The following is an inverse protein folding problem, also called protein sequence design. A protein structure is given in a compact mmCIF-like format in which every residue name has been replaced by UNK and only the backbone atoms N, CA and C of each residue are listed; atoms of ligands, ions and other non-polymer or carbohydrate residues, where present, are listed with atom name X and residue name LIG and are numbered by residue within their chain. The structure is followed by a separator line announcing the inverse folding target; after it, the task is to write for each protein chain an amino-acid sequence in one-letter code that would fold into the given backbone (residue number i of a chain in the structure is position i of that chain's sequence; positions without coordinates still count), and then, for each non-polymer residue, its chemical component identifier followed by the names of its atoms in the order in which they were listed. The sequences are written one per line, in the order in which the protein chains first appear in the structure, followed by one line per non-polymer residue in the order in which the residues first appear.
data_IF_074525950768
#
_entry.id   IF_074525950768
#
_cell.length_a   1.000
_cell.length_b   1.000
_cell.length_c   1.000
_cell.angle_alpha   90.00
_cell.angle_beta   90.00
_cell.angle_gamma   90.00
#
_symmetry.space_group_name_H-M   'P 1'
#
loop_
_entity.id
_entity.type
_entity.pdbx_description
1 polymer ?
#
# COMPACT_ATOMS: atom_id res chain seq x y z
N UNK A 1 32.73 20.08 7.00
CA UNK A 1 31.99 20.06 5.96
C UNK A 1 30.70 19.64 5.79
N UNK A 2 30.14 20.12 6.12
CA UNK A 2 28.10 19.96 5.71
C UNK A 2 27.50 19.68 4.46
N UNK A 3 27.70 18.33 3.66
CA UNK A 3 26.89 18.45 2.48
C UNK A 3 26.14 19.23 2.01
N UNK A 4 26.53 20.07 1.26
CA UNK A 4 25.83 20.98 0.02
C UNK A 4 25.25 19.72 -0.17
N UNK A 5 23.93 18.97 -0.55
CA UNK A 5 23.22 18.13 -1.29
C UNK A 5 23.10 19.28 -2.29
N UNK A 6 23.47 18.98 -3.54
CA UNK A 6 21.99 20.08 -4.56
C UNK A 6 20.67 19.82 -4.68
N UNK A 7 20.31 20.47 -5.14
CA UNK A 7 18.87 20.21 -5.19
C UNK A 7 18.23 19.16 -5.40
N UNK A 8 18.84 18.43 -6.60
CA UNK A 8 18.42 17.27 -7.31
C UNK A 8 18.13 15.78 -6.29
N UNK A 9 19.92 15.80 -5.46
CA UNK A 9 19.80 15.07 -4.47
C UNK A 9 19.27 15.21 -2.86
N UNK A 10 18.51 16.31 -2.85
CA UNK A 10 17.87 16.46 -1.64
C UNK A 10 16.47 16.46 -2.16
N UNK A 11 15.78 16.74 -3.07
CA UNK A 11 14.38 15.95 -3.52
C UNK A 11 14.30 14.54 -3.34
N UNK A 12 15.38 14.11 -4.37
CA UNK A 12 15.36 12.79 -4.61
C UNK A 12 15.31 11.91 -3.09
N UNK A 13 16.23 12.53 -1.76
CA UNK A 13 16.06 11.68 -0.56
C UNK A 13 14.65 11.96 -0.12
N UNK A 14 13.95 13.47 -0.15
CA UNK A 14 12.90 13.47 0.37
C UNK A 14 11.43 12.98 -0.40
N UNK A 15 11.59 12.55 -1.72
CA UNK A 15 10.53 11.67 -2.02
C UNK A 15 10.69 10.41 -2.04
N UNK A 16 12.35 9.73 -1.49
CA UNK A 16 12.79 8.51 -1.14
C UNK A 16 11.77 8.28 -0.02
N UNK A 17 12.44 9.18 1.25
CA UNK A 17 11.54 9.51 2.48
C UNK A 17 10.15 9.25 2.38
N UNK A 18 9.13 9.96 2.11
CA UNK A 18 7.79 10.00 1.61
C UNK A 18 7.43 9.26 1.40
N UNK A 19 8.04 8.72 0.75
CA UNK A 19 7.45 6.76 -0.36
C UNK A 19 7.21 6.26 0.95
N UNK A 20 8.85 5.87 1.82
CA UNK A 20 8.73 4.86 2.81
C UNK A 20 7.99 5.37 4.30
N UNK A 21 7.41 6.80 4.44
CA UNK A 21 6.83 6.71 5.35
C UNK A 21 5.57 6.66 5.02
N UNK A 22 4.83 6.85 3.76
CA UNK A 22 3.53 6.32 3.40
C UNK A 22 3.20 4.93 3.58
N UNK A 23 4.02 3.85 2.58
CA UNK A 23 4.18 2.60 2.87
C UNK A 23 4.19 1.73 4.21
N UNK A 24 4.81 2.68 4.93
CA UNK A 24 4.91 1.89 6.56
C UNK A 24 3.38 2.37 7.19
N UNK A 25 2.90 3.92 6.93
CA UNK A 25 1.63 4.24 7.51
C UNK A 25 0.59 3.14 6.80
N UNK A 26 0.59 2.70 5.19
CA UNK A 26 -0.54 1.93 4.90
C UNK A 26 -0.14 0.67 4.98
N UNK A 27 0.96 0.51 5.72
CA UNK A 27 1.32 -1.20 6.31
C UNK A 27 0.80 -1.19 8.00
N UNK A 28 0.28 -0.09 8.31
CA UNK A 28 0.12 -0.36 9.49
C UNK A 28 -1.68 -0.11 9.63
N UNK A 29 -2.03 0.78 9.23
CA UNK A 29 -3.55 0.82 8.76
C UNK A 29 -4.15 -0.16 8.20
N UNK A 30 -3.69 -0.84 6.99
CA UNK A 30 -4.00 -1.96 6.42
C UNK A 30 -4.15 -3.22 7.49
N UNK A 31 -2.93 -3.48 8.43
CA UNK A 31 -3.06 -4.09 9.05
C UNK A 31 -4.40 -4.35 10.05
N UNK A 32 -4.38 -2.63 11.18
CA UNK A 32 -5.66 -2.74 11.67
C UNK A 32 -6.89 -2.78 10.98
N UNK A 33 -7.25 -2.17 10.03
CA UNK A 33 -8.11 -2.29 9.04
C UNK A 33 -9.04 -3.95 8.52
N UNK A 34 -7.87 -4.26 8.54
CA UNK A 34 -8.24 -6.13 8.25
C UNK A 34 -8.36 -6.83 9.66
N UNK A 35 -8.01 -6.64 10.71
CA UNK A 35 -8.30 -6.77 11.95
C UNK A 35 -9.56 -6.66 12.26
N UNK A 36 -9.65 -5.30 12.02
CA UNK A 36 -11.14 -4.60 12.53
C UNK A 36 -12.32 -5.58 11.48
N UNK A 37 -12.13 -5.42 10.67
CA UNK A 37 -13.44 -6.16 9.74
C UNK A 37 -13.06 -7.54 9.92
N UNK A 38 -11.88 -8.29 9.94
CA UNK A 38 -12.28 -9.74 10.65
C UNK A 38 -13.25 -10.17 11.48
N UNK A 39 -12.61 -8.86 12.77
CA UNK A 39 -13.38 -8.73 14.19
C UNK A 39 -14.55 -8.88 13.97
N UNK A 40 -14.82 -7.71 13.54
CA UNK A 40 -16.66 -7.79 12.90
C UNK A 40 -17.36 -8.71 12.50
N UNK A 41 -16.60 -9.37 11.54
CA UNK A 41 -17.35 -10.35 10.76
C UNK A 41 -17.07 -11.86 11.75
N UNK A 42 -16.98 -11.86 12.87
CA UNK A 42 -16.24 -12.94 13.80
C UNK A 42 -15.66 -14.31 12.97
N UNK A 43 -14.86 -13.89 12.04
CA UNK A 43 -13.94 -14.43 11.40
C UNK A 43 -12.32 -15.18 12.07
N UNK A 44 -11.90 -13.97 12.37
CA UNK A 44 -10.28 -14.15 13.72
C UNK A 44 -10.61 -12.83 14.04
N UNK A 45 -9.96 -12.36 15.44
CA UNK A 45 -9.64 -11.44 16.41
C UNK A 45 -8.01 -11.74 16.77
N UNK A 46 -7.31 -12.04 15.49
CA UNK A 46 -5.49 -12.57 16.03
C UNK A 46 -4.97 -11.31 15.48
N UNK A 47 -4.56 -10.27 15.81
CA UNK A 47 -3.59 -9.35 15.11
C UNK A 47 -2.49 -9.86 14.58
N UNK A 48 -1.94 -11.20 15.12
CA UNK A 48 -1.02 -11.90 13.80
C UNK A 48 -1.34 -12.53 12.90
N UNK A 49 -2.73 -12.57 12.51
CA UNK A 49 -2.96 -13.26 11.31
C UNK A 49 -3.61 -12.20 10.71
N UNK A 50 -3.87 -10.96 10.90
CA UNK A 50 -3.67 -9.89 10.21
C UNK A 50 -2.65 -9.45 9.58
N UNK A 51 -1.70 -9.05 10.30
CA UNK A 51 -0.74 -8.85 10.04
C UNK A 51 0.42 -9.84 8.82
N UNK A 52 0.62 -11.43 9.06
CA UNK A 52 0.90 -12.17 8.23
C UNK A 52 0.24 -12.16 6.88
N UNK A 53 -1.27 -11.81 6.98
CA UNK A 53 -1.47 -11.77 5.51
C UNK A 53 -1.26 -10.28 5.17
N UNK A 54 -1.55 -8.98 5.70
CA UNK A 54 -1.23 -7.68 5.23
C UNK A 54 0.04 -8.26 4.74
N UNK A 55 1.19 -8.40 5.26
CA UNK A 55 2.86 -8.74 4.89
C UNK A 55 3.19 -9.93 3.54
N UNK A 56 2.24 -10.95 3.55
CA UNK A 56 2.23 -11.45 2.47
C UNK A 56 1.15 -10.65 1.11
N UNK A 57 0.53 -9.91 1.67
CA UNK A 57 -0.12 -9.00 0.43
C UNK A 57 1.07 -7.72 -0.20
N UNK A 58 1.50 -7.08 0.62
CA UNK A 58 2.91 -6.31 0.51
C UNK A 58 4.11 -6.51 -0.29
N UNK A 59 4.57 -8.08 0.31
CA UNK A 59 5.41 -8.93 -0.81
C UNK A 59 4.94 -8.74 -1.83
N UNK A 60 4.09 -9.22 -2.20
CA UNK A 60 3.54 -9.66 -3.64
C UNK A 60 3.35 -8.39 -4.76
N UNK A 61 2.29 -7.36 -3.18
CA UNK A 61 2.24 -5.72 -4.14
C UNK A 61 3.68 -5.35 -4.63
N UNK A 62 4.65 -5.83 -4.08
CA UNK A 62 6.25 -5.42 -4.58
C UNK A 62 6.55 -6.23 -5.84
N UNK A 63 6.14 -7.36 -5.59
CA UNK A 63 6.91 -8.30 -6.54
C UNK A 63 6.19 -7.89 -7.96
N UNK A 64 4.62 -8.05 -7.75
CA UNK A 64 3.97 -7.69 -9.01
C UNK A 64 4.42 -6.23 -9.32
N UNK A 65 5.01 -4.93 -8.63
CA UNK A 65 4.87 -3.78 -9.12
C UNK A 65 6.35 -3.55 -9.85
N UNK A 66 7.71 -4.23 -9.27
CA UNK A 66 8.84 -4.53 -9.80
C UNK A 66 8.87 -5.02 -11.04
N UNK A 67 8.27 -6.50 -10.68
CA UNK A 67 8.09 -7.05 -12.73
C UNK A 67 7.92 -6.28 -13.42
N UNK A 68 6.28 -5.78 -13.39
CA UNK A 68 6.12 -5.02 -14.17
C UNK A 68 6.40 -3.81 -14.63
N UNK A 69 6.67 -3.29 -13.85
CA UNK A 69 8.15 -1.80 -14.53
C UNK A 69 8.78 -2.04 -14.84
N UNK A 70 9.91 -3.21 -14.53
CA UNK A 70 10.45 -3.28 -15.92
C UNK A 70 10.04 -3.76 -17.28
N UNK A 71 9.65 -4.38 -17.47
CA UNK A 71 8.70 -5.13 -18.39
C UNK A 71 7.81 -4.22 -19.42
N UNK A 72 7.30 -3.39 -18.84
CA UNK A 72 6.48 -2.27 -19.37
C UNK A 72 6.63 -0.98 -19.10
N UNK A 73 7.47 -0.69 -18.17
CA UNK A 73 7.73 0.84 -17.82
C UNK A 73 6.27 1.00 -17.01
N UNK A 74 6.48 2.16 -16.88
CA UNK A 74 5.44 3.30 -15.59
C UNK A 74 4.69 3.86 -16.69
N UNK A 75 3.00 3.72 -16.46
CA UNK A 75 1.91 4.43 -16.94
C UNK A 75 1.09 4.53 -16.43
N UNK A 76 -0.07 5.69 -16.17
CA UNK A 76 -1.49 5.69 -15.70
C UNK A 76 -1.92 3.99 -16.25
N UNK A 77 -2.34 3.73 -17.11
CA UNK A 77 -2.29 2.29 -18.03
C UNK A 77 -2.26 1.07 -16.52
N UNK A 78 -0.42 1.44 -16.55
CA UNK A 78 -0.23 0.13 -15.87
C UNK A 78 -1.09 0.32 -14.36
N UNK A 79 -0.81 1.37 -13.97
CA UNK A 79 -1.67 1.30 -12.52
C UNK A 79 -2.85 0.84 -12.19
N UNK A 80 -3.93 1.22 -13.24
CA UNK A 80 -4.74 0.20 -13.17
C UNK A 80 -4.58 -1.44 -13.69
N UNK A 81 -3.57 -1.79 -14.24
CA UNK A 81 -3.51 -3.04 -14.13
C UNK A 81 -3.04 -3.51 -12.67
N UNK A 82 -1.85 -3.06 -12.11
CA UNK A 82 -1.07 -3.30 -10.94
C UNK A 82 -1.89 -3.15 -9.77
N UNK A 83 -3.40 -2.19 -10.11
CA UNK A 83 -4.71 -2.74 -9.19
C UNK A 83 -4.77 -3.99 -9.11
N UNK A 84 -5.49 -3.73 -10.39
CA UNK A 84 -6.29 -5.18 -10.88
C UNK A 84 -5.27 -6.85 -9.99
N UNK A 85 -4.84 -6.54 -10.36
CA UNK A 85 -3.57 -7.55 -10.15
C UNK A 85 -3.54 -7.86 -8.97
N UNK A 86 -3.17 -6.47 -7.92
CA UNK A 86 -3.54 -6.35 -6.60
C UNK A 86 -4.38 -7.18 -5.52
N UNK A 87 -5.25 -6.27 -6.48
CA UNK A 87 -6.76 -7.31 -5.72
C UNK A 87 -7.15 -8.55 -6.18
N UNK A 88 -7.01 -9.15 -7.04
CA UNK A 88 -6.81 -10.28 -7.55
C UNK A 88 -5.95 -11.33 -6.08
N UNK A 89 -4.55 -11.27 -5.99
CA UNK A 89 -3.64 -11.50 -5.49
C UNK A 89 -4.02 -11.20 -4.22
N UNK A 90 -4.66 -10.34 -3.09
CA UNK A 90 -5.71 -10.18 -2.06
C UNK A 90 -6.50 -10.88 -1.82
N UNK A 91 -7.22 -11.07 -2.74
CA UNK A 91 -8.49 -12.09 -2.59
C UNK A 91 -7.88 -13.65 -2.59
N UNK A 92 -6.95 -14.03 -3.09
CA UNK A 92 -6.59 -15.60 -3.00
C UNK A 92 -5.87 -15.27 -1.61
N UNK A 93 -4.87 -14.78 -1.34
CA UNK A 93 -4.67 -14.77 0.59
C UNK A 93 -5.85 -14.51 1.34
N UNK A 94 -6.36 -13.68 0.94
CA UNK A 94 -7.86 -13.55 2.32
C UNK A 94 -8.59 -14.86 1.97
N UNK A 95 -8.99 -15.36 1.23
CA UNK A 95 -9.35 -16.66 0.86
C UNK A 95 -8.87 -17.61 1.54
N UNK A 96 -7.59 -17.89 0.97
CA UNK A 96 -6.74 -18.91 1.59
C UNK A 96 -6.38 -19.25 3.60
N UNK A 97 -6.37 -17.49 3.87
CA UNK A 97 -6.30 -17.71 5.07
C UNK A 97 -7.77 -17.82 5.95
N UNK A 98 -8.42 -16.78 5.63
CA UNK A 98 -10.02 -16.42 6.04
C UNK A 98 -10.67 -17.98 6.14
N UNK A 99 -10.41 -18.86 4.64
CA UNK A 99 -11.14 -19.86 4.52
C UNK A 99 -13.01 -19.53 4.22
N UNK A 100 -12.64 -18.61 3.66
CA UNK A 100 -14.10 -17.38 3.15
C UNK A 100 -14.40 -17.99 1.72
N UNK A 101 -15.77 -17.75 1.31
CA UNK A 101 -16.30 -17.62 0.11
C UNK A 101 -15.45 -16.56 -1.14
N UNK A 102 -15.61 -16.68 -2.33
CA UNK A 102 -15.07 -15.81 -3.23
C UNK A 102 -15.95 -14.65 -3.21
N UNK A 103 -17.47 -14.42 -2.66
CA UNK A 103 -18.02 -13.34 -2.78
C UNK A 103 -17.67 -12.44 -1.56
N UNK A 104 -17.30 -13.04 -0.36
CA UNK A 104 -16.83 -12.57 0.86
C UNK A 104 -15.51 -11.74 1.04
N UNK A 105 -14.59 -12.64 0.46
CA UNK A 105 -13.16 -12.77 -0.15
C UNK A 105 -13.02 -11.09 -0.76
N UNK A 106 -13.47 -11.27 -2.09
CA UNK A 106 -14.18 -9.70 -3.42
C UNK A 106 -14.37 -8.84 -2.40
N UNK A 107 -15.30 -9.06 -1.19
CA UNK A 107 -16.12 -7.62 -0.44
C UNK A 107 -14.91 -7.10 0.57
N UNK A 108 -14.53 -8.26 0.95
CA UNK A 108 -13.07 -7.32 2.12
C UNK A 108 -12.21 -7.13 1.55
N UNK A 109 -11.75 -7.36 0.19
CA UNK A 109 -10.44 -6.88 -0.23
C UNK A 109 -11.00 -5.43 -0.91
N UNK A 110 -11.87 -5.63 -2.04
CA UNK A 110 -12.25 -4.29 -2.15
C UNK A 110 -12.66 -2.78 -1.20
N UNK A 111 -13.08 -3.15 0.00
CA UNK A 111 -13.35 -2.36 1.02
C UNK A 111 -12.17 -1.85 1.03
N UNK A 112 -11.14 -3.25 1.67
CA UNK A 112 -9.77 -3.00 2.34
C UNK A 112 -8.91 -1.48 1.23
N UNK A 113 -8.86 -2.19 -0.06
CA UNK A 113 -8.13 -1.23 -0.86
C UNK A 113 -8.94 0.21 -1.01
N UNK A 114 -10.13 0.13 -1.09
CA UNK A 114 -10.91 1.88 -1.46
C UNK A 114 -10.04 2.62 0.01
N UNK A 115 -10.33 2.26 0.95
CA UNK A 115 -9.72 2.71 2.52
C UNK A 115 -8.08 3.29 2.42
N UNK A 116 -7.75 2.08 1.81
CA UNK A 116 -6.12 2.26 2.04
C UNK A 116 -5.75 3.30 0.83
N UNK A 117 -7.00 3.53 -0.49
CA UNK A 117 -6.19 4.33 -1.66
C UNK A 117 -6.75 5.74 -1.07
N UNK A 118 -7.94 6.21 -0.52
CA UNK A 118 -8.27 7.35 0.20
C UNK A 118 -7.06 7.70 0.71
N UNK A 119 -6.66 7.00 2.01
CA UNK A 119 -5.68 7.42 2.85
C UNK A 119 -4.52 7.54 2.33
N UNK A 120 -3.54 7.08 0.71
CA UNK A 120 -2.75 6.90 0.33
C UNK A 120 -2.60 8.18 0.12
N UNK A 121 -3.80 8.68 -0.93
CA UNK A 121 -4.01 10.27 -1.53
C UNK A 121 -3.89 11.28 -0.61
N UNK A 122 -4.64 10.97 0.66
CA UNK A 122 -3.96 12.35 1.53
C UNK A 122 -2.82 12.10 2.15
N UNK A 123 -2.14 11.28 2.28
CA UNK A 123 -0.94 11.28 2.67
C UNK A 123 0.49 11.39 1.33
N UNK A 124 -0.44 11.08 0.57
CA UNK A 124 1.16 11.88 -0.69
C UNK A 124 0.43 13.24 -0.87
N UNK A 125 -0.53 13.87 -0.75
CA UNK A 125 -0.73 15.46 -0.84
C UNK A 125 -0.11 15.96 0.49
N UNK A 126 0.29 15.63 1.57
CA UNK A 126 0.38 15.97 2.86
C UNK A 126 2.20 15.68 2.47
N UNK A 127 2.71 14.90 2.14
CA UNK A 127 4.10 14.71 2.03
C UNK A 127 4.95 15.69 0.70
N UNK A 128 3.83 15.73 -0.18
CA UNK A 128 4.80 16.48 -1.44
C UNK A 128 4.14 18.15 -0.90
N UNK A 129 2.92 18.69 -0.32
CA UNK A 129 3.02 20.04 0.24
C UNK A 129 4.52 20.12 1.45
N UNK A 130 4.58 19.22 1.73
CA UNK A 130 5.62 19.37 2.78
C UNK A 130 7.13 19.39 2.10
N UNK A 131 7.38 18.71 1.02
CA UNK A 131 8.25 18.77 0.19
C UNK A 131 8.38 20.17 -0.61
N UNK A 132 7.10 20.94 -0.85
CA UNK A 132 7.09 21.77 -1.77
C UNK A 132 7.76 22.86 -0.72
N UNK A 133 7.32 23.13 0.78
CA UNK A 133 7.59 24.13 1.47
C UNK A 133 8.88 23.68 2.21
N UNK A 134 10.06 22.62 1.84
CA UNK A 134 11.48 22.97 2.22
C UNK A 134 12.47 22.75 0.86
N UNK A 135 11.64 22.47 -0.53
CA UNK A 135 12.26 22.94 -1.93
C UNK A 135 11.96 24.59 -2.15
N UNK A 136 10.97 24.94 -1.77
CA UNK A 136 10.63 26.45 -2.12
C UNK A 136 10.58 27.90 -0.98
N UNK A 137 11.20 27.31 0.26
CA UNK A 137 10.88 28.15 1.28
C UNK A 137 12.90 28.15 1.59
#
# INVERSE_FOLDING_TARGET
MFFQLDLLTLTILLVVLAAIGTSIILFITGTYMMQMYAKSKTWDDSYKLALVINLIWLVSSLTVSILISIIVGDSALIDILRFGINTIVGIIVVKKFYKKTSGESVHFVLVLQIILFIIAIIFGYIFNGIIALVVLG
#
